data_IF_472644219194
#
_entry.id   IF_472644219194
#
_cell.length_a   1.000
_cell.length_b   1.000
_cell.length_c   1.000
_cell.angle_alpha   90.00
_cell.angle_beta   90.00
_cell.angle_gamma   90.00
#
_symmetry.space_group_name_H-M   'P 1'
#
loop_
_entity.id
_entity.type
_entity.pdbx_description
1 polymer ?
#
# COMPACT_ATOMS: atom_id res chain seq x y z
N UNK A 1 8.57 -4.91 2.63
CA UNK A 1 7.29 -4.95 2.54
C UNK A 1 7.28 -6.56 2.27
N UNK A 2 6.18 -7.28 3.43
CA UNK A 2 5.75 -8.27 3.74
C UNK A 2 4.47 -8.68 3.24
N UNK A 3 3.81 -9.15 2.45
CA UNK A 3 3.01 -9.70 1.46
C UNK A 3 2.45 -11.00 1.58
N UNK A 4 1.39 -11.12 1.98
CA UNK A 4 0.82 -12.81 1.81
C UNK A 4 0.26 -13.32 0.41
N UNK A 5 0.54 -14.33 -0.17
CA UNK A 5 0.28 -14.89 -1.56
C UNK A 5 -1.16 -14.13 -1.74
N UNK A 6 -1.67 -13.75 -3.18
CA UNK A 6 -3.03 -13.05 -3.75
C UNK A 6 -4.21 -13.82 -3.70
N UNK A 7 -5.21 -13.75 -2.85
CA UNK A 7 -6.14 -14.40 -3.16
C UNK A 7 -7.36 -13.58 -4.01
N UNK A 8 -7.57 -14.50 -4.91
CA UNK A 8 -8.47 -13.15 -6.37
C UNK A 8 -7.66 -11.69 -6.95
N UNK A 9 -8.53 -11.19 -6.13
CA UNK A 9 -8.31 -9.47 -6.17
C UNK A 9 -7.97 -9.24 -4.93
N UNK A 10 -7.53 -10.40 -4.03
CA UNK A 10 -7.25 -9.22 -2.53
C UNK A 10 -5.69 -9.80 -2.27
N UNK A 11 -5.18 -8.81 -1.63
CA UNK A 11 -3.77 -8.92 -1.33
C UNK A 11 -3.86 -8.34 0.04
N UNK A 12 -3.01 -8.89 0.87
CA UNK A 12 -2.54 -8.58 2.64
C UNK A 12 -0.99 -8.36 2.57
N UNK A 13 -0.96 -7.03 2.76
CA UNK A 13 0.50 -6.49 3.54
C UNK A 13 0.83 -6.58 5.04
N UNK A 14 1.29 -6.64 5.67
CA UNK A 14 1.72 -6.27 6.97
C UNK A 14 2.78 -4.54 7.09
N UNK A 15 2.12 -4.22 8.01
CA UNK A 15 2.75 -2.96 8.27
C UNK A 15 3.12 -2.69 9.44
N UNK A 16 3.99 -2.02 9.87
CA UNK A 16 4.27 -2.23 11.58
C UNK A 16 3.33 -0.58 11.93
N UNK A 17 2.60 -1.17 13.09
CA UNK A 17 2.02 -0.34 13.66
C UNK A 17 2.37 1.19 13.24
N UNK A 18 3.85 1.67 13.92
CA UNK A 18 4.40 2.73 13.76
C UNK A 18 3.83 3.64 12.68
N UNK A 19 3.76 2.89 11.66
CA UNK A 19 3.84 3.26 10.25
C UNK A 19 2.67 3.90 9.73
N UNK A 20 1.50 3.14 10.10
CA UNK A 20 0.35 2.80 9.64
C UNK A 20 0.02 4.36 9.03
N UNK A 21 -0.18 5.25 10.41
CA UNK A 21 -0.52 6.60 9.78
C UNK A 21 0.12 7.33 8.61
N UNK A 22 1.47 7.10 8.94
CA UNK A 22 2.71 7.86 8.08
C UNK A 22 1.88 7.19 6.87
N UNK A 23 1.78 6.02 6.16
CA UNK A 23 2.04 5.42 5.07
C UNK A 23 0.08 5.82 4.78
N UNK A 24 -0.73 5.41 4.73
CA UNK A 24 -2.14 6.08 4.80
C UNK A 24 -1.69 7.38 3.89
N UNK A 25 -1.07 8.30 4.95
CA UNK A 25 -1.20 9.90 4.49
C UNK A 25 -0.28 10.09 3.41
N UNK A 26 1.15 8.48 3.45
CA UNK A 26 1.86 9.46 2.01
C UNK A 26 1.39 8.23 0.94
N UNK A 27 0.16 7.20 0.61
CA UNK A 27 -0.51 7.04 -0.22
C UNK A 27 -1.38 7.47 -0.52
N UNK A 28 -2.14 8.71 0.18
CA UNK A 28 -3.21 9.22 0.01
C UNK A 28 -2.99 10.47 -0.84
N UNK A 29 -1.45 10.99 -0.55
CA UNK A 29 -0.99 12.07 -1.09
C UNK A 29 -0.58 11.39 -2.42
N UNK A 30 -0.25 10.53 -2.82
CA UNK A 30 0.24 9.59 -3.85
C UNK A 30 -1.15 9.60 -4.65
N UNK A 31 -2.74 9.99 -4.65
CA UNK A 31 -3.39 9.62 -5.40
C UNK A 31 -4.11 7.96 -4.87
N UNK A 32 -3.83 7.33 -3.81
CA UNK A 32 -4.01 6.01 -3.91
C UNK A 32 -5.12 6.21 -2.30
N UNK A 33 -5.93 5.82 -2.46
CA UNK A 33 -7.17 5.39 -1.37
C UNK A 33 -7.07 3.85 -0.87
N UNK A 34 -6.71 3.98 0.60
CA UNK A 34 -6.19 2.63 1.28
C UNK A 34 -6.62 3.23 2.99
N UNK A 35 -6.86 2.36 3.63
CA UNK A 35 -7.57 1.96 5.02
C UNK A 35 -6.20 1.16 5.52
N UNK A 36 -4.98 1.67 6.44
CA UNK A 36 -3.77 1.25 6.68
C UNK A 36 -3.91 1.32 8.25
N UNK A 37 -3.69 -0.33 7.90
CA UNK A 37 -3.57 -0.99 9.65
C UNK A 37 -2.56 -2.45 9.88
N UNK A 38 -2.30 -2.69 10.75
CA UNK A 38 -1.13 -3.44 10.72
C UNK A 38 -1.00 -4.44 9.82
N UNK A 39 -2.86 -5.30 9.22
CA UNK A 39 -2.72 -6.20 8.30
C UNK A 39 -3.37 -5.40 7.54
N UNK A 40 -3.06 -4.97 6.43
CA UNK A 40 -3.77 -3.95 5.35
C UNK A 40 -4.17 -5.03 4.02
N UNK A 41 -5.47 -4.89 4.02
CA UNK A 41 -6.07 -5.27 2.80
C UNK A 41 -5.96 -4.66 1.74
N UNK A 42 -5.48 -4.84 0.44
CA UNK A 42 -5.99 -4.37 -0.42
C UNK A 42 -6.76 -5.11 -1.84
N UNK A 43 -7.15 -4.47 -2.45
CA UNK A 43 -8.46 -5.13 -3.41
C UNK A 43 -8.35 -4.41 -4.64
N UNK A 44 -8.91 -5.20 -5.76
CA UNK A 44 -8.87 -4.70 -6.83
C UNK A 44 -10.16 -4.94 -7.24
N UNK A 45 -10.83 -3.95 -8.10
CA UNK A 45 -12.31 -3.70 -8.78
C UNK A 45 -11.64 -3.15 -10.04
N UNK A 46 -13.24 -3.43 -10.91
CA UNK A 46 -13.43 -2.86 -12.41
C UNK A 46 -12.31 -1.25 -12.22
N UNK A 47 -12.57 -0.47 -11.94
CA UNK A 47 -12.33 0.36 -11.72
C UNK A 47 -10.53 1.00 -11.13
N UNK A 48 -10.23 0.00 -10.80
CA UNK A 48 -8.62 -0.08 -10.63
C UNK A 48 -8.02 -0.66 -11.73
N UNK A 49 -7.56 0.12 -12.65
CA UNK A 49 -6.94 -0.11 -13.92
C UNK A 49 -5.16 -0.44 -13.46
N UNK A 50 -4.20 -1.00 -14.57
CA UNK A 50 -2.89 -1.22 -14.60
C UNK A 50 -2.53 -0.13 -14.00
N UNK A 51 -2.42 1.36 -14.52
CA UNK A 51 -1.56 2.56 -13.99
C UNK A 51 -2.21 2.92 -12.32
N UNK A 52 -3.16 2.81 -12.27
CA UNK A 52 -3.57 2.65 -10.58
C UNK A 52 -2.93 1.47 -9.62
N UNK A 53 -2.57 0.65 -10.18
CA UNK A 53 -1.63 -0.33 -9.56
C UNK A 53 -0.66 -0.23 -9.62
N UNK A 54 -0.15 0.03 -10.66
CA UNK A 54 1.41 0.63 -10.93
C UNK A 54 1.34 1.94 -9.99
N UNK A 55 0.68 3.07 -9.84
CA UNK A 55 0.45 4.11 -8.82
C UNK A 55 1.02 3.78 -7.22
N UNK A 56 0.01 2.79 -7.34
CA UNK A 56 -0.08 2.47 -5.30
C UNK A 56 1.52 1.68 -5.22
N UNK A 57 1.84 0.35 -5.93
CA UNK A 57 3.20 -0.48 -5.89
C UNK A 57 4.42 0.80 -5.77
N UNK A 58 4.51 1.71 -7.14
CA UNK A 58 5.59 2.88 -6.55
C UNK A 58 5.18 3.58 -5.39
N UNK A 59 4.14 4.37 -5.08
CA UNK A 59 4.12 4.71 -3.63
C UNK A 59 4.30 3.89 -2.11
N UNK A 60 4.38 2.81 -2.11
CA UNK A 60 4.92 1.85 -1.66
C UNK A 60 6.41 1.63 -1.30
N UNK A 61 6.79 1.46 -2.38
CA UNK A 61 8.12 0.80 -2.97
C UNK A 61 8.65 2.91 -2.71
N UNK A 62 8.32 3.81 -3.03
CA UNK A 62 8.66 4.96 -2.27
C UNK A 62 8.46 5.04 -0.06
N UNK A 63 7.87 4.89 0.38
CA UNK A 63 7.69 4.81 1.30
C UNK A 63 9.03 4.55 2.34
N UNK A 64 8.90 2.88 1.65
CA UNK A 64 10.11 2.06 2.06
C UNK A 64 11.51 2.50 1.94
N UNK A 65 11.67 3.25 0.80
CA UNK A 65 13.14 3.75 1.15
C UNK A 65 13.27 5.10 1.76
N UNK A 66 12.24 5.99 2.01
CA UNK A 66 12.50 7.34 2.66
C UNK A 66 12.47 6.99 4.16
N UNK A 67 12.19 5.53 4.48
CA UNK A 67 12.42 4.69 6.08
C UNK A 67 13.37 4.45 6.19
N UNK A 68 13.95 3.84 5.22
CA UNK A 68 15.52 3.41 5.42
C UNK A 68 16.67 4.32 4.92
N UNK A 69 16.38 5.79 5.28
CA UNK A 69 16.93 6.57 4.96
C UNK A 69 16.88 7.67 6.34
N UNK A 70 16.18 7.61 7.12
CA UNK A 70 16.01 8.25 8.19
C UNK A 70 16.30 7.00 9.35
#
# INVERSE_FOLDING_TARGET
WEAEAPQTNMVFVRVDRERCEALQAHLAAAGVTAIVTPRTRLVTHLDVDAAGVDRAVAAFAAFGRSAAAA
#
